data_IF_417108042549
#
_entry.id   IF_417108042549
#
_cell.length_a   1.000
_cell.length_b   1.000
_cell.length_c   1.000
_cell.angle_alpha   90.00
_cell.angle_beta   90.00
_cell.angle_gamma   90.00
#
_symmetry.space_group_name_H-M   'P 1'
#
loop_
_entity.id
_entity.type
_entity.pdbx_description
1 polymer ?
#
# COMPACT_ATOMS: atom_id res chain seq x y z
N UNK A 1 -29.73 -22.09 -11.72
CA UNK A 1 -28.39 -22.04 -11.70
C UNK A 1 -28.26 -22.45 -10.32
N UNK A 2 -28.06 -23.68 -9.57
CA UNK A 2 -27.91 -24.17 -8.09
C UNK A 2 -27.69 -23.78 -7.32
N UNK A 3 -26.49 -23.00 -7.50
CA UNK A 3 -26.02 -21.96 -6.17
C UNK A 3 -26.18 -20.78 -6.06
N UNK A 4 -27.46 -20.97 -6.80
CA UNK A 4 -27.63 -19.11 -6.46
C UNK A 4 -29.29 -19.33 -5.51
N UNK A 5 -29.51 -19.11 -3.99
CA UNK A 5 -30.43 -19.27 -3.48
C UNK A 5 -30.84 -17.43 -2.85
N UNK A 6 -32.25 -17.21 -3.27
CA UNK A 6 -32.80 -16.06 -3.00
C UNK A 6 -32.01 -15.24 -3.97
N UNK A 7 -31.24 -15.04 -5.13
CA UNK A 7 -30.81 -14.14 -5.75
C UNK A 7 -29.11 -13.55 -5.16
N UNK A 8 -29.19 -14.96 -4.27
CA UNK A 8 -27.66 -14.63 -3.30
C UNK A 8 -26.69 -15.96 -4.06
N UNK A 9 -25.24 -15.36 -4.16
CA UNK A 9 -24.08 -16.30 -4.18
C UNK A 9 -23.50 -16.49 -3.11
N UNK A 10 -23.26 -17.46 -2.45
CA UNK A 10 -22.10 -17.56 -1.81
C UNK A 10 -20.85 -17.97 -1.99
N UNK A 11 -19.93 -17.49 -1.98
CA UNK A 11 -18.91 -16.77 -2.38
C UNK A 11 -17.64 -18.04 -1.14
N UNK A 12 -17.17 -18.95 -1.80
CA UNK A 12 -16.25 -19.51 -0.80
C UNK A 12 -15.14 -18.72 -0.13
N UNK A 13 -14.52 -18.91 0.74
CA UNK A 13 -13.66 -18.39 1.57
C UNK A 13 -12.28 -18.05 0.82
N UNK A 14 -11.98 -19.19 -0.06
CA UNK A 14 -10.36 -19.45 -0.22
C UNK A 14 -11.08 -18.62 -2.06
N UNK A 15 -11.67 -18.06 -2.15
CA UNK A 15 -11.93 -17.00 -3.38
C UNK A 15 -11.21 -15.78 -3.31
N UNK A 16 -10.24 -15.32 -4.24
CA UNK A 16 -9.29 -13.32 -4.27
C UNK A 16 -10.40 -13.46 -5.46
N UNK A 17 -10.40 -11.86 -5.63
CA UNK A 17 -10.94 -10.89 -6.81
C UNK A 17 -9.78 -10.44 -6.99
N UNK A 18 -9.34 -10.42 -7.90
CA UNK A 18 -7.54 -9.76 -8.99
C UNK A 18 -8.12 -9.29 -9.66
N UNK A 19 -7.93 -7.78 -10.29
CA UNK A 19 -8.35 -7.24 -11.06
C UNK A 19 -7.14 -6.08 -11.71
N UNK A 20 -7.27 -6.47 -12.83
CA UNK A 20 -6.10 -5.43 -13.48
C UNK A 20 -6.94 -4.31 -14.20
N UNK A 21 -6.06 -3.09 -13.84
CA UNK A 21 -6.28 -1.99 -15.08
C UNK A 21 -5.43 -1.12 -15.46
N UNK A 22 -5.26 -0.96 -16.77
CA UNK A 22 -4.61 -0.01 -17.34
C UNK A 22 -5.29 2.00 -17.18
N UNK A 23 -3.76 2.19 -16.60
CA UNK A 23 -4.20 3.75 -16.32
C UNK A 23 -3.32 5.07 -17.68
N UNK A 24 -4.62 4.69 -18.48
CA UNK A 24 -4.41 5.44 -19.95
C UNK A 24 -5.44 6.44 -19.80
N UNK A 25 -4.96 7.86 -20.24
CA UNK A 25 -5.83 8.42 -21.08
C UNK A 25 -6.71 8.61 -21.76
N UNK A 26 -7.56 7.39 -21.95
CA UNK A 26 -8.65 6.85 -22.87
C UNK A 26 -9.55 5.78 -21.53
N UNK A 27 -8.73 5.81 -20.17
CA UNK A 27 -9.97 5.07 -19.12
C UNK A 27 -10.08 5.52 -18.15
N UNK A 28 -11.64 5.23 -17.72
CA UNK A 28 -12.03 6.17 -16.28
C UNK A 28 -11.01 5.53 -15.13
N UNK A 29 -11.14 6.12 -14.82
CA UNK A 29 -10.14 6.13 -13.00
C UNK A 29 -11.21 5.06 -12.43
N UNK A 30 -11.29 3.95 -11.51
CA UNK A 30 -12.10 3.67 -10.29
C UNK A 30 -12.32 4.52 -9.51
N UNK A 31 -13.42 4.32 -9.40
CA UNK A 31 -14.01 5.77 -8.19
C UNK A 31 -13.11 5.06 -6.52
N UNK A 32 -12.60 6.43 -5.99
CA UNK A 32 -12.25 6.17 -4.69
C UNK A 32 -12.72 5.35 -4.00
N UNK A 33 -14.11 4.67 -3.77
CA UNK A 33 -14.46 4.06 -2.92
C UNK A 33 -13.98 2.51 -3.15
N UNK A 34 -13.64 2.33 -4.84
CA UNK A 34 -13.03 0.94 -5.29
C UNK A 34 -11.33 1.04 -4.05
N UNK A 35 -10.86 1.92 -4.68
CA UNK A 35 -9.67 1.74 -3.87
C UNK A 35 -9.36 1.79 -2.61
N UNK A 36 -10.31 2.35 -1.50
CA UNK A 36 -10.82 2.38 -0.64
C UNK A 36 -10.75 0.52 -0.10
N UNK A 37 -11.41 -0.41 -1.12
CA UNK A 37 -11.48 -1.54 -0.46
C UNK A 37 -10.86 -2.47 -1.41
N UNK A 38 -9.51 -2.06 -1.90
CA UNK A 38 -8.71 -2.90 -2.76
C UNK A 38 -7.50 -2.47 -2.41
N UNK A 39 -6.37 -3.67 -2.44
CA UNK A 39 -4.97 -3.27 -2.23
C UNK A 39 -4.71 -3.42 -3.58
N UNK A 40 -3.67 -2.22 -3.80
CA UNK A 40 -3.12 -1.59 -5.07
C UNK A 40 -1.94 -2.02 -5.26
N UNK A 41 -1.67 -2.86 -6.58
CA UNK A 41 -0.17 -2.90 -6.93
C UNK A 41 0.06 -2.51 -8.47
N UNK A 42 0.93 -1.26 -8.20
CA UNK A 42 1.55 -0.85 -9.65
C UNK A 42 2.57 -1.23 -9.50
N UNK A 43 2.08 -2.23 -11.55
CA UNK A 43 3.10 -2.12 -12.44
C UNK A 43 4.39 -1.08 -12.92
N UNK A 44 5.66 -1.46 -12.65
CA UNK A 44 6.82 -0.65 -13.44
C UNK A 44 5.91 -0.62 -15.01
N UNK A 45 6.20 0.70 -15.23
CA UNK A 45 6.30 0.69 -16.87
C UNK A 45 7.07 -0.48 -17.67
N UNK A 46 8.04 -0.56 -17.27
CA UNK A 46 9.07 -1.25 -18.33
C UNK A 46 9.08 -2.79 -17.50
N UNK A 47 9.13 -3.69 -18.45
CA UNK A 47 9.10 -4.85 -18.03
C UNK A 47 9.97 -5.05 -17.59
N UNK A 48 10.33 -5.49 -15.94
CA UNK A 48 11.44 -6.24 -15.24
C UNK A 48 12.34 -7.63 -16.16
N UNK A 49 13.68 -7.48 -15.88
CA UNK A 49 14.73 -8.12 -16.77
C UNK A 49 13.75 -9.79 -16.18
N UNK A 50 13.64 -10.23 -17.36
CA UNK A 50 12.96 -11.68 -16.85
C UNK A 50 14.23 -12.60 -16.61
N UNK A 51 15.83 -12.58 -16.23
CA UNK A 51 16.69 -13.22 -15.38
C UNK A 51 16.29 -12.63 -14.13
N UNK A 52 15.43 -11.73 -13.77
CA UNK A 52 15.45 -12.02 -11.92
C UNK A 52 14.01 -12.60 -11.58
N UNK A 53 13.27 -13.11 -12.58
CA UNK A 53 12.29 -14.10 -12.02
C UNK A 53 13.19 -16.11 -12.42
N UNK A 54 13.13 -16.12 -10.97
CA UNK A 54 13.40 -17.79 -10.78
C UNK A 54 12.17 -18.21 -11.12
N UNK A 55 11.80 -19.26 -12.21
CA UNK A 55 11.13 -20.20 -12.40
C UNK A 55 11.60 -21.34 -11.11
N UNK A 56 10.30 -21.40 -10.07
CA UNK A 56 9.91 -22.48 -9.22
C UNK A 56 9.47 -23.38 -9.72
N UNK A 57 9.91 -24.55 -9.72
CA UNK A 57 9.19 -26.22 -9.86
C UNK A 57 8.84 -26.95 -8.58
N UNK A 58 8.39 -25.80 -7.71
CA UNK A 58 7.84 -26.32 -6.32
C UNK A 58 6.35 -25.92 -6.46
N UNK A 59 5.58 -27.20 -6.59
CA UNK A 59 4.18 -27.02 -6.29
C UNK A 59 3.54 -27.20 -4.98
N UNK A 60 3.39 -26.18 -3.98
CA UNK A 60 2.96 -26.17 -2.39
C UNK A 60 1.70 -26.32 -2.63
N UNK A 61 0.66 -27.48 -2.18
CA UNK A 61 -0.71 -27.77 -1.40
C UNK A 61 -0.52 -26.91 -0.17
N UNK A 62 -0.96 -25.89 -0.47
CA UNK A 62 -1.77 -24.63 0.70
C UNK A 62 -3.15 -24.78 1.24
N UNK A 63 -3.38 -24.98 2.37
CA UNK A 63 -4.24 -25.07 3.02
C UNK A 63 -5.27 -23.74 3.34
N UNK A 64 -6.22 -23.62 3.00
CA UNK A 64 -7.08 -21.86 3.01
C UNK A 64 -6.65 -21.90 4.71
N UNK A 65 -7.36 -22.21 5.56
CA UNK A 65 -7.28 -22.40 6.44
C UNK A 65 -6.05 -22.61 7.90
N UNK A 66 -5.01 -23.03 6.94
CA UNK A 66 -3.60 -23.17 7.58
C UNK A 66 -2.82 -21.70 7.22
N UNK A 67 -3.13 -21.19 5.70
CA UNK A 67 -3.15 -19.35 5.48
C UNK A 67 -3.37 -18.73 6.70
N UNK A 68 -4.63 -18.80 6.54
CA UNK A 68 -5.74 -17.54 7.53
C UNK A 68 -4.50 -18.05 8.85
N UNK A 69 -4.73 -18.89 9.39
CA UNK A 69 -3.85 -19.31 10.90
C UNK A 69 -2.63 -18.35 11.07
N UNK A 70 -1.40 -18.79 9.49
CA UNK A 70 -0.20 -18.19 9.39
C UNK A 70 -0.14 -16.49 9.49
N UNK A 71 -1.63 -15.93 8.96
CA UNK A 71 -1.53 -14.60 8.73
C UNK A 71 -1.91 -14.22 9.89
N UNK A 72 -3.36 -15.10 10.87
CA UNK A 72 -3.41 -14.32 12.56
C UNK A 72 -1.85 -14.30 12.98
N UNK A 73 -1.72 -15.25 12.82
CA UNK A 73 -0.04 -15.32 13.79
C UNK A 73 0.31 -14.19 13.76
N UNK A 74 0.65 -14.04 12.07
CA UNK A 74 1.45 -12.93 11.90
C UNK A 74 1.22 -11.44 12.21
N UNK A 75 -0.25 -11.27 12.10
CA UNK A 75 -1.00 -9.95 12.82
C UNK A 75 -0.97 -10.12 14.14
N UNK A 76 -0.92 -10.29 15.15
CA UNK A 76 -1.26 -10.96 16.52
C UNK A 76 0.90 -10.93 17.18
N UNK A 77 2.10 -11.38 16.42
CA UNK A 77 2.96 -11.72 16.46
C UNK A 77 3.74 -10.17 16.36
N UNK A 78 3.42 -9.40 15.13
CA UNK A 78 4.28 -8.46 14.52
C UNK A 78 3.34 -7.29 15.20
N UNK A 79 2.37 -7.05 16.48
CA UNK A 79 1.95 -5.79 16.45
C UNK A 79 2.67 -4.52 16.98
N UNK A 80 3.88 -4.77 17.43
CA UNK A 80 4.76 -3.49 16.94
C UNK A 80 5.44 -2.63 15.93
N UNK A 81 5.57 -3.43 14.97
CA UNK A 81 5.19 -2.78 13.52
C UNK A 81 4.03 -2.01 13.03
N UNK A 82 2.88 -2.80 13.86
CA UNK A 82 1.46 -2.05 13.53
C UNK A 82 1.65 -0.82 14.16
N UNK A 83 2.17 -0.85 15.27
CA UNK A 83 2.05 0.34 16.27
C UNK A 83 3.06 1.69 15.62
N UNK A 84 4.01 1.39 15.30
CA UNK A 84 5.31 2.23 14.28
C UNK A 84 4.30 2.40 13.19
N UNK A 85 3.74 1.96 12.39
CA UNK A 85 2.87 2.87 11.11
C UNK A 85 1.92 3.90 12.15
N UNK A 86 0.63 2.99 12.93
CA UNK A 86 0.14 3.51 14.01
C UNK A 86 0.24 5.04 14.10
N UNK A 87 1.00 5.26 15.35
CA UNK A 87 2.29 6.03 15.88
C UNK A 87 2.57 7.13 14.93
N UNK A 88 3.09 6.64 13.69
CA UNK A 88 3.44 7.31 12.55
C UNK A 88 2.73 8.44 11.78
N UNK A 89 1.10 7.55 11.37
CA UNK A 89 0.30 8.43 10.51
C UNK A 89 -1.07 9.51 11.23
N UNK A 90 -0.39 9.29 13.07
CA UNK A 90 -1.41 9.49 13.70
C UNK A 90 -0.66 10.64 14.47
N UNK A 91 0.89 10.83 13.94
CA UNK A 91 1.51 11.95 14.35
C UNK A 91 0.79 13.41 14.16
N UNK A 92 1.16 14.73 14.77
CA UNK A 92 0.57 15.98 14.41
C UNK A 92 1.14 15.98 13.35
N UNK A 93 2.66 15.94 13.14
CA UNK A 93 2.95 16.55 12.25
C UNK A 93 2.51 15.72 10.67
N UNK A 94 2.26 14.39 11.03
CA UNK A 94 1.57 13.59 9.49
C UNK A 94 0.01 14.14 9.15
N UNK A 95 -0.88 14.53 10.42
CA UNK A 95 -2.28 15.36 10.03
C UNK A 95 -2.02 15.93 9.59
N UNK A 96 -0.87 17.26 10.10
CA UNK A 96 -1.13 18.57 9.37
C UNK A 96 -0.46 18.49 8.18
N UNK A 97 0.84 17.63 7.87
CA UNK A 97 1.31 17.43 6.39
C UNK A 97 -0.27 16.97 5.30
N UNK A 98 -0.80 16.20 5.92
CA UNK A 98 -2.06 15.67 5.10
C UNK A 98 -3.16 16.45 4.99
N UNK A 99 -3.39 16.98 6.12
CA UNK A 99 -4.35 18.42 6.02
C UNK A 99 -4.31 19.19 4.91
N UNK A 100 -2.74 20.00 4.85
CA UNK A 100 -2.41 20.81 3.81
C UNK A 100 -2.56 20.77 2.33
N UNK A 101 -2.64 19.25 2.30
CA UNK A 101 -3.11 18.83 0.70
C UNK A 101 -4.32 18.30 0.67
N UNK A 102 -5.16 18.40 1.85
CA UNK A 102 -6.73 17.99 1.90
C UNK A 102 -6.44 15.90 1.57
N UNK A 103 -5.65 15.61 2.03
CA UNK A 103 -5.67 13.70 2.02
C UNK A 103 -6.32 13.33 3.40
N UNK A 104 -7.74 12.69 3.33
CA UNK A 104 -8.01 12.09 4.38
C UNK A 104 -7.71 10.99 4.96
N UNK A 105 -7.41 10.44 5.69
CA UNK A 105 -7.06 8.97 6.44
C UNK A 105 -8.32 8.74 7.06
N UNK A 106 -8.42 7.35 6.49
CA UNK A 106 -9.90 6.73 6.86
C UNK A 106 -9.62 5.33 7.74
N UNK A 107 -10.43 5.19 8.42
CA UNK A 107 -10.35 3.91 9.25
C UNK A 107 -9.82 2.78 9.31
N UNK A 108 -10.42 2.58 7.47
CA UNK A 108 -10.20 1.41 6.44
C UNK A 108 -9.24 1.20 6.71
N UNK A 109 -7.79 2.14 6.68
CA UNK A 109 -6.25 2.32 6.10
C UNK A 109 -5.59 1.43 7.50
N UNK A 110 -6.11 1.77 9.10
CA UNK A 110 -5.33 1.26 9.90
C UNK A 110 -6.05 -0.16 9.40
N UNK A 111 -7.10 -0.66 9.71
CA UNK A 111 -7.21 -2.42 9.59
C UNK A 111 -6.64 -3.11 8.80
N UNK A 112 -6.55 -1.88 7.22
CA UNK A 112 -5.75 -2.98 6.65
C UNK A 112 -4.33 -2.90 6.24
N UNK A 113 -3.48 -2.52 6.65
CA UNK A 113 -2.63 -1.65 7.39
C UNK A 113 -1.88 -3.00 8.54
N UNK A 114 -2.59 -2.90 9.60
CA UNK A 114 -2.47 -4.32 11.02
C UNK A 114 -1.98 -5.54 10.35
N UNK A 115 -3.01 -5.80 9.21
CA UNK A 115 -3.03 -6.95 8.25
C UNK A 115 -1.74 -7.35 7.63
N UNK A 116 -1.66 -5.98 6.63
CA UNK A 116 -0.22 -6.35 5.82
C UNK A 116 0.84 -5.98 6.53
N UNK A 117 1.42 -5.03 7.13
CA UNK A 117 2.59 -4.57 8.02
C UNK A 117 2.99 -5.70 8.65
N UNK A 118 1.54 -6.91 9.61
CA UNK A 118 2.21 -7.79 10.48
C UNK A 118 2.39 -8.72 9.32
N UNK A 119 1.85 -9.40 8.45
CA UNK A 119 2.49 -10.49 7.42
C UNK A 119 3.65 -9.84 6.71
N UNK A 120 3.36 -9.12 6.09
CA UNK A 120 4.55 -8.07 5.16
C UNK A 120 6.43 -8.70 6.09
N UNK A 121 5.84 -7.75 6.85
CA UNK A 121 7.05 -7.75 8.21
C UNK A 121 7.29 -9.59 8.45
N UNK A 122 6.47 -10.84 9.05
CA UNK A 122 6.75 -11.87 8.72
C UNK A 122 7.32 -12.55 7.84
N UNK A 123 7.23 -12.27 6.41
CA UNK A 123 7.39 -12.97 5.35
C UNK A 123 9.25 -12.04 5.01
N UNK A 124 9.47 -11.64 5.57
CA UNK A 124 10.80 -10.64 5.50
C UNK A 124 11.67 -11.17 6.20
N UNK A 125 13.22 -10.70 5.99
CA UNK A 125 14.28 -11.04 6.67
C UNK A 125 14.80 -9.78 7.75
N UNK A 126 14.52 -8.73 7.13
CA UNK A 126 14.89 -7.46 7.65
C UNK A 126 13.83 -6.72 8.56
N UNK A 127 13.64 -7.15 9.78
CA UNK A 127 12.19 -6.19 10.30
C UNK A 127 12.63 -5.14 10.65
N UNK A 128 12.98 -4.24 10.56
CA UNK A 128 13.27 -2.15 10.79
C UNK A 128 13.20 -2.50 9.24
N UNK A 129 13.24 -2.65 8.59
CA UNK A 129 13.36 -2.41 7.19
C UNK A 129 11.94 -2.79 5.97
N UNK A 130 11.52 -3.88 6.62
CA UNK A 130 10.58 -4.41 6.31
C UNK A 130 9.35 -3.77 6.50
N UNK A 131 9.60 -3.16 7.86
CA UNK A 131 8.20 -2.04 8.52
C UNK A 131 8.58 -0.81 7.54
N UNK A 132 9.59 -0.23 7.44
CA UNK A 132 9.55 1.02 7.02
C UNK A 132 9.23 0.89 5.03
N UNK A 133 9.50 -0.25 4.58
CA UNK A 133 8.91 -0.62 3.34
C UNK A 133 7.39 -0.62 3.32
N UNK A 134 6.77 -1.72 4.27
CA UNK A 134 5.53 -1.96 4.10
C UNK A 134 4.59 -0.32 4.63
N UNK A 135 5.50 0.25 5.29
CA UNK A 135 4.56 1.42 6.07
C UNK A 135 4.75 2.60 4.12
N UNK A 136 5.75 2.51 4.09
CA UNK A 136 6.02 3.70 2.67
C UNK A 136 4.90 3.05 1.38
N UNK A 137 5.16 1.78 1.07
CA UNK A 137 4.29 1.14 0.09
C UNK A 137 2.74 1.23 0.35
N UNK A 138 1.94 1.26 1.56
CA UNK A 138 0.73 1.87 2.06
C UNK A 138 0.13 2.98 2.02
N UNK A 139 1.51 4.06 2.59
CA UNK A 139 1.07 5.42 2.44
C UNK A 139 1.10 5.89 1.05
N UNK A 140 2.03 5.07 0.46
CA UNK A 140 2.16 5.70 -1.40
C UNK A 140 0.75 5.10 -2.15
N UNK A 141 0.45 4.08 -2.21
CA UNK A 141 -0.59 3.64 -2.85
C UNK A 141 -1.87 3.92 -2.19
N UNK A 142 -2.50 4.13 -1.12
CA UNK A 142 -3.45 4.82 -0.28
C UNK A 142 -3.79 6.31 -0.47
N UNK A 143 -2.71 6.59 0.09
CA UNK A 143 -2.85 8.01 0.42
C UNK A 143 -2.58 8.88 -0.97
N UNK A 144 -0.85 8.99 -1.11
CA UNK A 144 -0.18 10.13 -1.92
C UNK A 144 -0.52 9.71 -3.22
N UNK A 145 -0.95 8.55 -3.85
CA UNK A 145 -2.32 8.44 -5.20
C UNK A 145 -3.01 9.57 -5.16
N UNK A 146 -3.69 10.18 -4.60
CA UNK A 146 -4.65 11.03 -5.03
C UNK A 146 -3.46 12.12 -5.39
N UNK A 147 -2.25 12.67 -5.04
CA UNK A 147 -1.47 13.87 -5.35
C UNK A 147 -1.40 13.47 -7.14
N UNK A 148 -1.41 12.07 -7.68
CA UNK A 148 -1.11 12.41 -9.15
C UNK A 148 -1.71 13.21 -10.05
N UNK A 149 -1.80 13.71 -11.07
CA UNK A 149 -1.67 14.35 -11.94
C UNK A 149 -3.19 15.56 -11.09
N UNK A 150 -2.63 16.09 -9.43
CA UNK A 150 -3.27 17.08 -9.40
C UNK A 150 -2.72 18.26 -9.90
N UNK A 151 -3.24 19.17 -11.01
CA UNK A 151 -3.04 20.40 -11.85
C UNK A 151 -2.86 21.50 -10.70
N UNK A 152 -3.32 21.57 -9.62
CA UNK A 152 -3.60 22.25 -8.68
C UNK A 152 -2.22 22.58 -8.19
N UNK A 153 -1.74 21.65 -8.09
CA UNK A 153 -0.53 21.65 -7.29
C UNK A 153 0.83 22.34 -7.86
N UNK A 154 1.44 23.35 -7.92
CA UNK A 154 2.73 23.38 -8.56
C UNK A 154 4.24 22.75 -7.90
N UNK A 155 4.90 23.07 -8.61
CA UNK A 155 6.42 22.25 -8.54
C UNK A 155 6.91 22.27 -7.42
N UNK A 156 6.78 23.87 -6.56
CA UNK A 156 7.68 24.05 -5.86
C UNK A 156 6.77 23.61 -4.05
N UNK A 157 5.56 23.37 -4.66
CA UNK A 157 4.77 22.59 -3.25
C UNK A 157 4.94 21.21 -3.44
N UNK A 158 4.93 20.31 -5.00
CA UNK A 158 5.04 19.02 -4.11
C UNK A 158 6.78 19.15 -3.72
N UNK A 159 7.19 19.55 -3.95
CA UNK A 159 9.44 19.17 -3.63
C UNK A 159 9.02 20.32 -2.12
N UNK A 160 8.05 20.98 -1.45
CA UNK A 160 8.72 20.69 -0.44
C UNK A 160 7.52 19.98 0.78
N UNK A 161 6.01 19.61 -0.25
CA UNK A 161 5.68 18.43 0.88
C UNK A 161 6.82 17.05 0.68
N UNK A 162 7.78 16.54 -0.63
CA UNK A 162 8.43 15.56 -0.54
C UNK A 162 9.60 15.36 0.24
N UNK A 163 9.93 16.90 0.58
CA UNK A 163 10.92 17.10 1.50
C UNK A 163 10.40 17.16 2.82
N UNK A 164 9.50 17.42 3.07
CA UNK A 164 9.12 17.51 4.68
C UNK A 164 8.36 16.28 4.87
N UNK A 165 7.78 15.30 4.22
CA UNK A 165 7.45 13.67 4.72
C UNK A 165 8.47 12.86 4.81
N UNK A 166 9.60 13.32 3.42
CA UNK A 166 11.03 12.42 3.71
C UNK A 166 11.81 12.57 5.11
N UNK A 167 11.33 13.75 5.94
CA UNK A 167 12.23 13.95 6.77
C UNK A 167 11.40 13.34 8.52
N UNK A 168 9.93 13.33 7.91
CA UNK A 168 9.06 13.16 9.35
C UNK A 168 9.18 11.45 8.87
N UNK A 169 9.44 11.31 7.76
CA UNK A 169 9.23 9.38 7.60
C UNK A 169 11.08 9.10 7.93
N UNK A 170 12.02 9.42 7.84
CA UNK A 170 13.32 9.20 8.21
C UNK A 170 13.27 9.06 9.43
N UNK A 171 12.89 10.19 10.40
CA UNK A 171 13.10 10.28 11.76
C UNK A 171 12.52 9.13 12.45
N UNK A 172 11.21 8.71 12.12
CA UNK A 172 10.43 7.61 12.55
C UNK A 172 10.52 6.18 12.30
N UNK A 173 11.43 5.74 10.97
CA UNK A 173 11.89 4.97 10.27
C UNK A 173 13.59 4.86 10.66
N UNK A 174 14.07 5.16 11.22
CA UNK A 174 15.59 4.74 11.57
C UNK A 174 16.40 5.36 10.69
N UNK A 175 16.62 5.93 9.75
CA UNK A 175 17.26 6.57 8.06
C UNK A 175 16.95 5.64 7.11
N UNK A 176 15.56 4.81 7.08
CA UNK A 176 15.08 4.49 6.00
C UNK A 176 14.68 5.41 5.41
N UNK A 177 14.57 5.12 3.81
CA UNK A 177 14.09 6.29 2.96
C UNK A 177 12.38 5.50 2.31
N UNK A 178 11.83 6.18 2.08
CA UNK A 178 10.08 6.12 1.80
C UNK A 178 10.98 6.16 -0.09
N UNK A 179 11.04 5.15 -0.72
CA UNK A 179 11.50 4.87 -2.29
C UNK A 179 9.98 4.94 -2.96
N UNK A 180 9.01 4.43 -2.73
CA UNK A 180 7.88 4.70 -2.94
C UNK A 180 7.13 5.86 -3.21
N UNK A 181 6.87 6.65 -2.05
CA UNK A 181 6.84 8.08 -2.50
C UNK A 181 7.79 8.92 -2.88
N UNK A 182 8.95 8.32 -2.66
CA UNK A 182 10.18 9.31 -3.61
C UNK A 182 9.51 9.14 -4.75
N UNK A 183 9.67 8.14 -5.86
CA UNK A 183 9.65 7.49 -6.83
C UNK A 183 8.36 8.33 -7.43
N UNK A 184 7.01 7.92 -7.22
CA UNK A 184 5.99 8.66 -7.21
C UNK A 184 6.01 10.46 -7.31
N UNK A 185 6.24 10.71 -5.75
CA UNK A 185 6.49 12.37 -5.84
C UNK A 185 7.46 12.99 -7.21
N UNK A 186 8.50 12.14 -7.55
CA UNK A 186 9.56 12.89 -8.84
C UNK A 186 9.08 12.51 -9.77
N UNK A 187 8.50 11.70 -9.64
CA UNK A 187 7.38 11.27 -11.44
C UNK A 187 6.23 12.74 -11.22
N UNK A 188 5.31 12.82 -10.44
CA UNK A 188 4.65 14.13 -10.48
C UNK A 188 5.40 15.30 -10.45
N UNK A 189 6.42 15.91 -9.62
CA UNK A 189 7.33 16.73 -9.73
C UNK A 189 7.80 16.96 -11.48
N UNK A 190 8.23 15.87 -11.96
CA UNK A 190 8.93 16.24 -13.49
C UNK A 190 7.99 16.35 -14.69
N UNK A 191 6.44 15.94 -14.05
CA UNK A 191 5.60 16.08 -14.84
C UNK A 191 4.97 17.92 -15.10
N UNK A 192 5.54 18.44 -14.15
CA UNK A 192 5.40 20.33 -13.90
C UNK A 192 6.75 21.17 -14.07
#
# INVERSE_FOLDING_TARGET
>A
PELVVGGKLKIPENVRFIGTANHDETTLEFAPKTYDRSNLMEMPKNHPDKKLFKQTDDEFNVRYDWLNKEFEKAEKGNKDAFKRFHDFINSDDMKFLLLEKGIGVGNRLEYQAEKFIGVFVESGNEMEKDIAIATDHLITSRLFRTLKNRYDLDKTNLTKFKDEYVKLFDKAFKNQKPSFTIDLLDTEISKK
#
